data_IF_928040428127
#
_entry.id   IF_928040428127
#
_cell.length_a   1.000
_cell.length_b   1.000
_cell.length_c   1.000
_cell.angle_alpha   90.00
_cell.angle_beta   90.00
_cell.angle_gamma   90.00
#
_symmetry.space_group_name_H-M   'P 1'
#
loop_
_entity.id
_entity.type
_entity.pdbx_description
1 polymer ?
#
# COMPACT_ATOMS: atom_id res chain seq x y z
N UNK A 1 22.75 0.05 -36.83
CA UNK A 1 22.71 -0.11 -35.07
C UNK A 1 21.64 -0.68 -34.47
N UNK A 2 22.12 -2.14 -34.11
CA UNK A 2 21.45 -2.50 -33.36
C UNK A 2 21.01 -2.23 -31.93
N UNK A 3 19.81 -1.58 -32.41
CA UNK A 3 18.91 -1.76 -30.92
C UNK A 3 19.03 -2.99 -30.13
N UNK A 4 19.72 -3.27 -29.04
CA UNK A 4 19.69 -4.38 -28.42
C UNK A 4 18.41 -4.14 -27.47
N UNK A 5 17.75 -5.43 -27.75
CA UNK A 5 16.03 -5.45 -27.21
C UNK A 5 16.58 -5.51 -26.00
N UNK A 6 16.17 -4.84 -25.02
CA UNK A 6 16.09 -4.43 -23.66
C UNK A 6 15.58 -5.74 -23.39
N UNK A 7 16.24 -6.23 -21.77
CA UNK A 7 15.50 -7.52 -21.32
C UNK A 7 14.54 -7.07 -20.18
N UNK A 8 13.37 -7.05 -20.48
CA UNK A 8 12.53 -6.90 -19.41
C UNK A 8 12.27 -8.16 -18.68
N UNK A 9 12.74 -7.83 -17.44
CA UNK A 9 12.62 -9.12 -16.04
C UNK A 9 10.94 -8.87 -15.83
N UNK A 10 10.98 -10.75 -15.64
CA UNK A 10 9.77 -11.50 -15.19
C UNK A 10 10.11 -11.55 -14.03
N UNK A 11 9.71 -11.51 -12.88
CA UNK A 11 9.42 -11.88 -11.67
C UNK A 11 8.37 -12.55 -11.09
N UNK A 12 9.12 -13.75 -10.14
CA UNK A 12 7.56 -14.74 -9.38
C UNK A 12 8.33 -14.63 -8.29
N UNK A 13 7.02 -14.21 -7.04
CA UNK A 13 7.01 -13.93 -5.67
C UNK A 13 6.79 -15.91 -5.54
N UNK A 14 7.46 -16.65 -4.76
CA UNK A 14 7.19 -17.59 -3.73
C UNK A 14 6.79 -17.38 -2.30
N UNK A 15 5.58 -17.51 -1.58
CA UNK A 15 5.51 -17.25 -0.20
C UNK A 15 5.46 -18.70 0.26
N UNK A 16 6.88 -18.81 1.51
CA UNK A 16 6.94 -19.85 2.27
C UNK A 16 5.96 -20.05 3.44
N UNK A 17 5.00 -20.85 3.65
CA UNK A 17 4.22 -20.83 4.56
C UNK A 17 2.69 -21.32 4.94
N UNK A 18 3.03 -22.73 5.79
CA UNK A 18 1.34 -23.27 5.83
C UNK A 18 0.68 -22.25 6.47
N UNK A 19 0.56 -21.18 7.23
CA UNK A 19 -0.14 -20.45 7.84
C UNK A 19 -0.96 -19.35 6.78
N UNK A 20 -0.03 -19.01 6.07
CA UNK A 20 -0.78 -18.42 4.45
C UNK A 20 -1.86 -19.17 3.98
N UNK A 21 -1.55 -20.46 3.57
CA UNK A 21 -2.17 -21.54 2.63
C UNK A 21 -3.74 -21.56 3.65
N UNK A 22 -3.76 -22.10 5.18
CA UNK A 22 -4.59 -21.83 5.86
C UNK A 22 -5.65 -20.61 6.31
N UNK A 23 -5.52 -19.55 5.52
CA UNK A 23 -5.98 -18.13 6.01
C UNK A 23 -5.89 -17.57 6.86
N UNK A 24 -4.67 -18.37 8.06
CA UNK A 24 -4.84 -17.54 9.03
C UNK A 24 -3.62 -15.93 9.51
N UNK A 25 -2.89 -15.43 7.99
CA UNK A 25 -2.85 -14.48 8.12
C UNK A 25 -2.53 -14.14 6.57
N UNK A 26 -2.61 -12.64 6.21
CA UNK A 26 -2.97 -12.36 4.52
C UNK A 26 -1.67 -12.31 4.48
N UNK A 27 -1.20 -12.19 3.21
CA UNK A 27 0.01 -12.38 2.65
C UNK A 27 0.04 -10.89 1.90
N UNK A 28 0.88 -10.28 3.18
CA UNK A 28 1.55 -9.16 3.07
C UNK A 28 2.43 -8.42 2.28
N UNK A 29 3.40 -9.92 2.35
CA UNK A 29 4.54 -9.39 1.89
C UNK A 29 5.08 -9.45 0.48
N UNK A 30 4.27 -10.48 -0.17
CA UNK A 30 3.58 -10.19 -1.81
C UNK A 30 3.55 -8.98 -2.42
N UNK A 31 2.54 -8.43 -1.15
CA UNK A 31 2.04 -7.59 -1.83
C UNK A 31 3.00 -6.29 -1.99
N UNK A 32 3.52 -6.07 -0.55
CA UNK A 32 4.44 -4.99 -0.44
C UNK A 32 5.64 -5.17 -1.45
N UNK A 33 6.21 -6.33 -1.29
CA UNK A 33 7.81 -6.78 -2.15
C UNK A 33 6.95 -6.33 -4.00
N UNK A 34 5.79 -6.33 -4.46
CA UNK A 34 5.48 -6.71 -5.80
C UNK A 34 5.53 -4.66 -6.07
N UNK A 35 4.83 -4.05 -5.37
CA UNK A 35 4.70 -2.36 -5.13
C UNK A 35 6.34 -1.86 -4.91
N UNK A 36 6.93 -2.79 -4.35
CA UNK A 36 8.87 -2.07 -4.22
C UNK A 36 9.13 -2.28 -5.20
N UNK A 37 8.69 -3.58 -6.55
CA UNK A 37 9.43 -3.89 -7.79
C UNK A 37 8.89 -3.48 -8.33
N UNK A 38 7.48 -3.16 -8.62
CA UNK A 38 7.27 -1.80 -9.67
C UNK A 38 7.80 -0.56 -9.77
N UNK A 39 8.14 -0.13 -8.59
CA UNK A 39 9.02 1.51 -8.54
C UNK A 39 10.42 1.34 -8.90
N UNK A 40 11.04 -0.10 -9.45
CA UNK A 40 12.13 0.00 -10.00
C UNK A 40 12.36 -1.06 -11.16
N UNK A 41 10.74 -0.97 -11.82
CA UNK A 41 10.35 -1.49 -13.01
C UNK A 41 10.54 -2.91 -13.51
N UNK A 42 10.78 -3.62 -12.49
CA UNK A 42 10.51 -4.89 -12.03
C UNK A 42 9.35 -5.80 -12.01
N UNK A 43 9.16 -6.27 -13.47
CA UNK A 43 7.07 -6.80 -13.59
C UNK A 43 7.47 -8.11 -12.65
N UNK A 44 6.44 -8.24 -11.76
CA UNK A 44 5.89 -9.67 -11.25
C UNK A 44 4.69 -10.16 -11.88
N UNK A 45 5.20 -11.02 -12.53
CA UNK A 45 4.35 -11.66 -13.65
C UNK A 45 3.20 -13.04 -12.61
N UNK A 46 3.75 -13.43 -11.34
CA UNK A 46 3.32 -14.77 -10.52
C UNK A 46 3.40 -14.25 -8.79
N UNK A 47 2.42 -14.82 -8.47
CA UNK A 47 2.24 -15.26 -7.18
C UNK A 47 2.45 -16.82 -6.41
N UNK A 48 2.76 -17.18 -6.42
CA UNK A 48 3.11 -18.52 -5.48
C UNK A 48 3.05 -18.42 -4.74
N UNK A 49 2.00 -19.43 -3.31
CA UNK A 49 2.29 -19.74 -1.99
C UNK A 49 2.07 -20.98 -2.13
N UNK A 50 3.18 -21.39 -1.18
CA UNK A 50 3.78 -23.29 -0.96
C UNK A 50 3.39 -23.43 0.77
N UNK A 51 3.11 -23.95 1.14
CA UNK A 51 3.12 -24.99 2.56
C UNK A 51 4.71 -25.16 3.10
N UNK A 52 5.04 -25.56 4.40
CA UNK A 52 5.97 -25.65 4.28
C UNK A 52 6.32 -27.11 3.96
N UNK A 53 6.66 -27.56 3.06
CA UNK A 53 6.57 -28.85 2.38
C UNK A 53 7.94 -28.87 1.24
N UNK A 54 8.68 -29.74 1.46
CA UNK A 54 9.94 -29.81 0.67
C UNK A 54 9.77 -30.21 -0.61
N UNK A 55 8.81 -30.95 -1.14
CA UNK A 55 8.95 -31.68 -1.99
C UNK A 55 8.27 -30.40 -3.40
N UNK A 56 7.02 -29.93 -2.62
CA UNK A 56 6.20 -28.90 -2.94
C UNK A 56 6.91 -27.97 -3.26
N UNK A 57 7.54 -27.11 -2.46
CA UNK A 57 8.54 -25.97 -2.75
C UNK A 57 9.57 -26.36 -4.13
N UNK A 58 9.78 -27.50 -3.87
CA UNK A 58 10.84 -27.81 -4.87
C UNK A 58 10.08 -27.64 -6.45
N UNK A 59 8.90 -27.99 -6.25
CA UNK A 59 7.81 -28.19 -7.49
C UNK A 59 7.73 -26.67 -7.86
N UNK A 60 7.70 -25.88 -6.75
CA UNK A 60 7.32 -24.64 -7.52
C UNK A 60 8.70 -23.79 -7.56
N UNK A 61 9.53 -24.43 -7.02
CA UNK A 61 11.24 -23.41 -7.52
C UNK A 61 11.50 -24.13 -8.99
N UNK A 62 11.02 -25.41 -9.28
CA UNK A 62 11.36 -25.81 -10.70
C UNK A 62 10.39 -24.81 -11.53
N UNK A 63 9.09 -24.60 -11.94
CA UNK A 63 8.22 -24.22 -12.13
C UNK A 63 8.48 -22.65 -12.28
N UNK A 64 8.98 -22.07 -11.71
CA UNK A 64 9.90 -20.76 -11.68
C UNK A 64 11.16 -20.40 -12.43
N UNK A 65 12.14 -21.35 -12.22
CA UNK A 65 12.99 -21.38 -12.69
C UNK A 65 12.49 -21.56 -14.59
N UNK A 66 11.64 -22.17 -14.85
CA UNK A 66 11.55 -22.02 -16.49
C UNK A 66 10.90 -21.03 -16.74
N UNK A 67 10.54 -20.26 -15.62
CA UNK A 67 8.92 -18.98 -16.44
C UNK A 67 9.65 -17.36 -16.19
N UNK A 68 9.95 -17.48 -14.99
CA UNK A 68 10.64 -16.33 -14.46
C UNK A 68 12.15 -16.25 -14.99
N UNK A 69 12.67 -14.60 -14.39
CA UNK A 69 14.22 -14.27 -14.69
C UNK A 69 14.41 -13.97 -13.25
N UNK A 70 13.86 -13.23 -12.36
CA UNK A 70 14.33 -12.66 -11.03
C UNK A 70 13.22 -13.72 -10.06
N UNK A 71 13.15 -14.94 -9.34
CA UNK A 71 12.52 -15.57 -8.66
C UNK A 71 12.98 -15.01 -7.19
N UNK A 72 11.62 -14.69 -5.99
CA UNK A 72 11.79 -13.96 -4.94
C UNK A 72 11.31 -15.15 -3.54
N UNK A 73 11.79 -15.86 -3.06
CA UNK A 73 10.97 -15.99 -1.88
C UNK A 73 11.21 -15.58 -0.79
N UNK A 74 10.07 -15.52 0.26
CA UNK A 74 9.30 -14.86 1.60
C UNK A 74 9.31 -16.18 2.59
N UNK A 75 9.87 -16.17 3.43
CA UNK A 75 9.41 -17.32 4.44
C UNK A 75 10.81 -18.27 4.85
N UNK A 76 10.54 -19.35 5.67
CA UNK A 76 11.73 -20.23 5.48
C UNK A 76 12.69 -20.30 5.73
N UNK A 77 13.27 -19.34 6.39
CA UNK A 77 14.37 -19.00 6.42
C UNK A 77 15.13 -19.12 7.93
N UNK A 78 14.00 -19.78 9.10
CA UNK A 78 14.02 -19.67 10.07
C UNK A 78 14.99 -20.93 10.63
N UNK A 79 15.25 -21.52 11.95
CA UNK A 79 16.10 -22.68 12.19
C UNK A 79 15.39 -24.16 12.21
N UNK A 80 14.29 -23.84 12.19
CA UNK A 80 13.36 -24.79 12.55
C UNK A 80 13.31 -26.18 11.45
N UNK A 81 12.79 -27.19 11.75
CA UNK A 81 12.95 -28.45 10.50
C UNK A 81 12.18 -28.09 9.52
N UNK A 82 11.45 -26.81 9.45
CA UNK A 82 10.60 -26.81 8.38
C UNK A 82 11.46 -25.67 7.94
N UNK A 83 11.53 -24.70 8.15
CA UNK A 83 12.58 -23.96 7.72
C UNK A 83 13.87 -24.53 6.42
N UNK A 84 13.08 -24.94 5.47
CA UNK A 84 13.77 -25.43 4.14
C UNK A 84 14.21 -24.63 2.88
N UNK A 85 13.12 -23.60 2.95
CA UNK A 85 13.94 -22.66 1.50
C UNK A 85 15.00 -22.92 0.75
N UNK A 86 16.35 -21.95 1.67
CA UNK A 86 17.51 -21.94 1.20
C UNK A 86 17.79 -23.29 0.74
N UNK A 87 17.55 -24.27 1.48
CA UNK A 87 18.11 -25.48 0.89
C UNK A 87 17.44 -25.84 0.01
N UNK A 88 16.43 -25.82 -0.36
CA UNK A 88 15.40 -26.66 -1.71
C UNK A 88 16.11 -25.29 -2.69
N UNK A 89 15.79 -23.80 -2.16
CA UNK A 89 16.35 -23.51 -3.60
C UNK A 89 17.42 -23.89 -4.67
N UNK A 90 18.28 -23.69 -3.27
CA UNK A 90 20.03 -23.99 -3.47
C UNK A 90 20.25 -25.24 -4.15
N UNK A 91 19.14 -26.74 -4.19
CA UNK A 91 19.39 -27.76 -4.32
C UNK A 91 18.79 -27.84 -5.59
N UNK A 92 17.99 -26.92 -5.82
CA UNK A 92 17.25 -26.79 -7.38
C UNK A 92 18.08 -26.10 -8.50
N UNK A 93 18.79 -25.16 -8.16
CA UNK A 93 19.81 -24.73 -9.04
C UNK A 93 20.89 -25.13 -8.94
N UNK A 94 21.29 -26.18 -7.93
CA UNK A 94 22.57 -26.77 -7.78
C UNK A 94 23.70 -26.07 -7.45
N UNK A 95 23.38 -24.64 -6.59
CA UNK A 95 24.25 -24.07 -5.68
C UNK A 95 24.34 -24.85 -4.31
N UNK A 96 26.04 -25.00 -3.65
CA UNK A 96 25.93 -25.28 -2.53
C UNK A 96 25.54 -24.24 -1.59
N UNK A 97 25.60 -25.17 -0.61
CA UNK A 97 25.54 -23.68 0.87
C UNK A 97 26.50 -24.43 1.83
N UNK A 98 26.90 -22.89 1.96
CA UNK A 98 28.44 -23.09 2.98
C UNK A 98 28.08 -22.07 4.06
N UNK A 99 28.77 -22.32 5.25
CA UNK A 99 28.90 -21.46 6.77
C UNK A 99 29.39 -20.24 6.56
N UNK A 100 28.49 -19.14 6.59
CA UNK A 100 29.08 -17.78 6.54
C UNK A 100 29.23 -16.84 7.87
N UNK A 101 30.95 -16.96 7.92
CA UNK A 101 31.42 -16.48 9.37
C UNK A 101 30.49 -15.52 10.35
N UNK A 102 30.67 -14.67 9.24
CA UNK A 102 30.30 -13.33 9.91
C UNK A 102 28.98 -13.76 10.26
N UNK A 103 27.70 -13.74 9.79
CA UNK A 103 26.34 -14.37 10.28
C UNK A 103 26.10 -15.04 11.17
N UNK A 104 27.19 -16.23 10.96
CA UNK A 104 26.97 -17.42 12.15
C UNK A 104 27.30 -16.35 13.73
N UNK A 105 28.36 -15.62 13.71
CA UNK A 105 29.54 -14.64 14.59
C UNK A 105 27.98 -13.54 14.94
N UNK A 106 27.54 -12.95 14.23
CA UNK A 106 26.62 -12.11 14.47
C UNK A 106 24.87 -12.73 15.36
N UNK A 107 24.82 -13.97 14.67
CA UNK A 107 23.94 -14.77 15.23
C UNK A 107 24.20 -15.28 16.51
N UNK A 108 25.41 -15.51 17.21
CA UNK A 108 25.38 -16.02 18.16
C UNK A 108 25.72 -14.63 19.47
N UNK A 109 25.94 -13.52 19.01
CA UNK A 109 25.88 -12.49 19.79
C UNK A 109 25.00 -12.28 19.87
N UNK A 110 23.59 -12.32 18.97
CA UNK A 110 21.60 -12.10 19.25
C UNK A 110 21.43 -13.04 20.18
N UNK A 111 22.11 -14.02 19.77
CA UNK A 111 21.94 -15.05 20.90
C UNK A 111 21.86 -15.09 22.10
N UNK A 112 23.25 -14.82 22.61
CA UNK A 112 23.85 -14.83 23.90
C UNK A 112 23.24 -14.22 25.01
N UNK A 113 22.66 -13.21 24.51
CA UNK A 113 21.89 -11.84 25.66
C UNK A 113 20.79 -12.81 26.33
N UNK A 114 20.25 -14.06 26.16
CA UNK A 114 18.72 -14.21 26.60
C UNK A 114 18.21 -15.54 26.32
N UNK A 115 18.73 -16.49 25.30
CA UNK A 115 18.03 -17.46 24.97
C UNK A 115 19.04 -18.48 24.93
N UNK A 116 18.87 -19.79 25.39
CA UNK A 116 19.22 -20.76 24.56
C UNK A 116 20.01 -21.36 22.99
N UNK A 117 21.29 -20.86 22.87
CA UNK A 117 21.79 -21.28 21.82
C UNK A 117 21.69 -22.67 21.62
N UNK A 118 21.11 -23.52 20.41
CA UNK A 118 20.90 -24.65 19.91
C UNK A 118 21.87 -24.64 18.42
N UNK A 119 22.22 -25.59 18.29
CA UNK A 119 23.04 -26.04 16.45
C UNK A 119 22.28 -26.16 15.40
N UNK A 120 21.09 -26.05 16.23
CA UNK A 120 19.82 -25.56 14.59
C UNK A 120 20.16 -23.86 14.14
N UNK A 121 20.30 -23.15 15.12
CA UNK A 121 20.47 -21.39 14.89
C UNK A 121 21.25 -21.48 13.91
N UNK A 122 22.32 -22.56 14.00
CA UNK A 122 23.76 -22.06 13.13
C UNK A 122 22.99 -22.68 11.36
N UNK A 123 21.95 -23.11 11.29
CA UNK A 123 21.92 -23.52 10.09
C UNK A 123 21.12 -22.05 9.62
N UNK A 124 21.06 -21.25 9.66
CA UNK A 124 20.65 -20.01 9.33
C UNK A 124 21.66 -19.46 8.42
N UNK A 125 22.65 -19.31 9.20
CA UNK A 125 24.64 -18.76 8.68
C UNK A 125 24.81 -19.64 7.26
N UNK A 126 24.05 -20.63 7.06
CA UNK A 126 23.95 -20.94 5.72
C UNK A 126 23.35 -20.35 4.28
N UNK A 127 24.84 -20.33 3.72
CA UNK A 127 24.05 -18.80 2.50
C UNK A 127 24.76 -19.91 1.37
N UNK A 128 24.13 -19.46 -0.15
CA UNK A 128 24.31 -19.92 -0.94
C UNK A 128 26.26 -19.47 -1.55
N UNK A 129 26.76 -20.63 -1.59
CA UNK A 129 28.40 -20.43 -2.30
C UNK A 129 28.57 -19.01 -3.63
N UNK A 130 29.38 -18.24 -3.19
CA UNK A 130 29.68 -17.26 -3.90
C UNK A 130 28.39 -16.15 -4.23
N UNK A 131 27.07 -16.11 -3.11
CA UNK A 131 25.87 -15.74 -3.00
C UNK A 131 25.97 -14.06 -2.37
N UNK A 132 24.90 -13.37 -2.38
CA UNK A 132 24.93 -12.03 -1.93
C UNK A 132 24.26 -12.20 -0.25
N UNK A 133 24.58 -11.37 0.45
CA UNK A 133 24.40 -11.58 1.94
C UNK A 133 23.52 -10.39 2.12
N UNK A 134 22.34 -10.55 2.56
CA UNK A 134 21.52 -9.26 3.63
C UNK A 134 21.40 -9.76 4.96
N UNK A 135 22.26 -9.00 5.80
CA UNK A 135 22.27 -8.79 6.84
C UNK A 135 21.00 -8.31 7.81
N UNK A 136 20.48 -9.39 8.38
CA UNK A 136 19.25 -9.23 8.98
C UNK A 136 19.29 -8.34 10.33
N UNK A 137 18.92 -7.13 10.10
CA UNK A 137 19.33 -6.64 11.41
C UNK A 137 18.11 -5.87 12.65
N UNK A 138 16.58 -6.62 12.00
CA UNK A 138 15.66 -6.88 12.72
C UNK A 138 15.11 -7.88 13.50
N UNK A 139 15.98 -9.48 12.49
CA UNK A 139 15.92 -10.99 13.37
C UNK A 139 16.80 -11.36 13.47
N UNK A 140 17.18 -12.71 13.27
CA UNK A 140 17.98 -13.52 13.42
C UNK A 140 18.61 -14.35 11.82
N UNK A 141 17.35 -14.31 10.94
CA UNK A 141 17.74 -14.92 9.40
C UNK A 141 18.19 -14.32 8.66
N UNK A 142 19.31 -14.25 7.87
CA UNK A 142 20.12 -13.86 6.93
C UNK A 142 19.27 -13.56 5.82
N UNK A 143 18.78 -12.87 4.87
CA UNK A 143 18.45 -13.32 3.69
C UNK A 143 19.67 -12.98 2.38
N UNK A 144 19.27 -13.31 1.38
CA UNK A 144 20.52 -13.99 0.64
C UNK A 144 20.04 -14.01 -0.98
N UNK A 145 21.09 -13.61 -1.98
CA UNK A 145 20.41 -13.57 -3.19
C UNK A 145 21.78 -14.49 -3.94
N UNK A 146 21.72 -15.23 -5.08
CA UNK A 146 22.74 -15.73 -6.04
C UNK A 146 21.92 -15.36 -7.24
N UNK A 147 23.41 -16.02 -8.25
CA UNK A 147 22.89 -15.88 -9.65
C UNK A 147 23.26 -17.29 -10.48
N UNK A 148 22.63 -17.59 -10.87
CA UNK A 148 22.45 -19.23 -11.79
C UNK A 148 21.79 -19.82 -13.01
N UNK A 149 22.38 -19.83 -14.28
CA UNK A 149 21.85 -20.28 -15.11
C UNK A 149 21.06 -18.92 -16.17
N UNK A 150 21.45 -17.77 -15.54
CA UNK A 150 20.81 -16.55 -15.91
C UNK A 150 19.66 -16.37 -15.05
N UNK A 151 19.17 -16.69 -14.59
CA UNK A 151 18.40 -16.61 -13.26
C UNK A 151 18.70 -15.47 -12.07
N UNK A 152 18.08 -14.94 -11.47
CA UNK A 152 18.46 -14.28 -10.06
C UNK A 152 17.41 -14.77 -8.91
N UNK A 153 18.08 -15.42 -8.29
CA UNK A 153 17.01 -15.86 -6.34
C UNK A 153 17.41 -15.35 -5.59
N UNK A 154 16.45 -14.87 -5.05
CA UNK A 154 16.49 -13.87 -3.70
C UNK A 154 15.31 -14.68 -2.44
N UNK A 155 16.25 -14.91 -1.63
CA UNK A 155 15.37 -15.39 -0.37
C UNK A 155 15.25 -14.35 0.87
N UNK A 156 14.08 -13.94 1.26
CA UNK A 156 14.07 -12.77 2.41
C UNK A 156 13.15 -13.76 3.58
N UNK A 157 13.53 -13.12 5.01
CA UNK A 157 12.55 -13.71 5.77
C UNK A 157 10.85 -13.36 6.06
N UNK A 158 10.13 -14.30 6.49
CA UNK A 158 8.87 -14.15 6.29
C UNK A 158 8.27 -13.24 7.32
N UNK A 159 8.43 -12.85 8.27
CA UNK A 159 7.76 -11.80 9.17
C UNK A 159 7.87 -10.35 8.59
N UNK A 160 6.91 -9.78 8.13
CA UNK A 160 7.02 -8.50 7.79
C UNK A 160 7.97 -7.21 8.30
N UNK A 161 8.30 -7.75 9.36
CA UNK A 161 9.12 -6.03 10.33
C UNK A 161 10.62 -7.15 10.09
N UNK A 162 10.49 -7.47 8.87
CA UNK A 162 12.04 -8.33 8.76
C UNK A 162 12.32 -8.60 7.46
N UNK A 163 11.07 -8.36 6.61
CA UNK A 163 10.87 -9.18 5.50
C UNK A 163 10.81 -7.42 4.50
N UNK A 164 10.07 -6.65 4.91
CA UNK A 164 9.96 -5.09 4.13
C UNK A 164 10.85 -4.43 4.89
N UNK A 165 11.85 -4.28 5.76
CA UNK A 165 12.71 -3.24 5.47
C UNK A 165 14.29 -4.06 5.17
N UNK A 166 13.80 -5.36 5.24
CA UNK A 166 15.84 -5.80 4.47
C UNK A 166 15.21 -6.05 3.06
N UNK A 167 14.05 -6.01 2.43
CA UNK A 167 13.75 -5.61 0.69
C UNK A 167 14.23 -3.99 0.27
N UNK A 168 13.92 -3.31 1.31
CA UNK A 168 13.49 -2.11 0.73
C UNK A 168 15.36 -1.76 1.38
N UNK A 169 15.91 -2.01 2.32
CA UNK A 169 17.00 -1.39 2.10
C UNK A 169 18.34 -1.92 1.51
N UNK A 170 18.55 -3.35 0.89
CA UNK A 170 19.34 -4.28 0.80
C UNK A 170 18.90 -4.76 -0.50
N UNK A 171 17.65 -5.33 -1.14
CA UNK A 171 17.61 -6.61 -2.17
C UNK A 171 17.21 -5.17 -3.33
N UNK A 172 16.56 -4.25 -2.55
CA UNK A 172 16.25 -3.16 -3.76
C UNK A 172 17.43 -2.44 -4.28
N UNK A 173 18.48 -2.17 -3.30
CA UNK A 173 19.98 -1.86 -4.35
C UNK A 173 20.43 -2.49 -5.19
N UNK A 174 20.22 -4.09 -4.37
CA UNK A 174 21.31 -5.21 -4.93
C UNK A 174 20.18 -5.59 -6.38
N UNK A 175 18.99 -5.34 -6.66
CA UNK A 175 18.28 -5.62 -8.36
C UNK A 175 18.52 -4.16 -9.09
N UNK A 176 18.72 -3.42 -8.34
CA UNK A 176 18.72 -1.89 -9.29
C UNK A 176 20.18 -2.00 -9.92
N UNK A 177 21.11 -2.56 -9.34
CA UNK A 177 22.86 -2.80 -10.41
C UNK A 177 22.31 -4.14 -11.15
N UNK A 178 20.84 -4.46 -12.14
CA UNK A 178 20.49 -5.46 -12.88
C UNK A 178 20.27 -4.40 -13.69
N UNK A 179 20.09 -3.46 -13.78
CA UNK A 179 18.96 -2.91 -14.87
C UNK A 179 19.60 -1.30 -15.01
N UNK A 180 20.18 -0.97 -16.66
CA UNK A 180 20.37 0.93 -16.43
C UNK A 180 18.93 1.28 -16.46
N UNK A 181 18.17 0.99 -16.17
CA UNK A 181 16.73 2.08 -16.39
C UNK A 181 16.02 1.78 -14.75
N UNK A 182 15.56 3.10 -14.87
CA UNK A 182 14.55 3.04 -13.34
C UNK A 182 13.55 3.54 -13.96
N UNK A 183 12.54 2.81 -13.35
CA UNK A 183 10.97 3.25 -13.31
C UNK A 183 10.48 4.37 -12.20
N UNK A 184 9.62 5.27 -12.33
CA UNK A 184 9.37 6.24 -11.68
C UNK A 184 8.05 6.16 -12.23
N UNK A 185 7.35 6.19 -10.97
CA UNK A 185 5.65 6.03 -10.85
C UNK A 185 4.83 7.82 -10.17
N UNK A 186 4.20 8.61 -10.99
CA UNK A 186 3.22 9.36 -9.96
C UNK A 186 1.84 8.88 -9.72
N UNK A 187 1.43 9.14 -8.90
CA UNK A 187 -0.30 8.96 -8.86
C UNK A 187 -1.40 10.33 -8.90
N UNK A 188 -1.98 10.39 -9.52
CA UNK A 188 -2.68 11.05 -9.39
C UNK A 188 -4.10 10.81 -8.47
N UNK A 189 -4.48 11.27 -7.89
CA UNK A 189 -5.83 10.82 -6.52
C UNK A 189 -6.90 11.48 -7.20
N UNK A 190 -8.89 10.91 -7.22
CA UNK A 190 -9.46 11.39 -7.89
C UNK A 190 -10.41 10.80 -7.03
N UNK A 191 -11.11 12.04 -6.75
CA UNK A 191 -12.41 11.61 -6.06
C UNK A 191 -13.93 12.09 -6.70
N UNK A 192 -14.75 11.36 -6.60
CA UNK A 192 -16.23 11.89 -7.08
C UNK A 192 -16.65 11.27 -8.71
N UNK A 193 -15.57 10.41 -8.84
CA UNK A 193 -15.93 9.76 -9.99
C UNK A 193 -15.26 8.04 -9.77
N UNK A 194 -16.15 7.44 -10.56
CA UNK A 194 -14.99 5.68 -10.67
C UNK A 194 -14.30 5.61 -11.42
N UNK A 195 -13.72 4.33 -11.15
CA UNK A 195 -12.51 3.53 -12.17
C UNK A 195 -12.61 4.06 -13.50
N UNK A 196 -14.13 3.06 -14.22
CA UNK A 196 -14.92 3.18 -15.20
C UNK A 196 -14.60 4.51 -16.07
N UNK A 197 -15.25 5.80 -15.76
CA UNK A 197 -15.35 6.79 -15.94
C UNK A 197 -14.29 7.41 -16.20
N UNK A 198 -12.88 7.22 -16.01
CA UNK A 198 -11.37 7.69 -15.53
C UNK A 198 -11.32 6.83 -17.00
N UNK A 199 -11.66 5.80 -16.66
CA UNK A 199 -11.09 4.55 -17.96
C UNK A 199 -12.02 5.42 -19.30
N UNK A 200 -12.87 5.57 -19.18
CA UNK A 200 -13.13 6.03 -20.81
C UNK A 200 -13.04 7.18 -21.17
N UNK A 201 -12.71 8.10 -20.35
CA UNK A 201 -12.46 9.78 -20.47
C UNK A 201 -10.39 8.95 -21.11
N UNK A 202 -10.07 8.57 -20.35
CA UNK A 202 -8.84 8.38 -21.49
C UNK A 202 -7.88 7.24 -21.64
N UNK A 203 -9.38 6.66 -22.62
CA UNK A 203 -8.95 5.13 -23.29
C UNK A 203 -8.46 5.05 -24.26
N UNK A 204 -8.57 6.24 -25.36
CA UNK A 204 -7.28 6.63 -26.45
C UNK A 204 -6.51 6.57 -26.10
N UNK A 205 -6.03 7.70 -25.53
CA UNK A 205 -4.07 7.83 -24.91
C UNK A 205 -4.14 6.87 -24.49
N UNK A 206 -4.37 6.01 -23.17
CA UNK A 206 -3.95 4.90 -22.63
C UNK A 206 -3.47 4.07 -23.57
N UNK A 207 -4.12 3.92 -24.37
CA UNK A 207 -4.18 2.46 -25.81
C UNK A 207 -2.89 3.09 -26.60
N UNK A 208 -2.90 4.28 -26.70
CA UNK A 208 -1.57 4.74 -28.06
C UNK A 208 -0.30 5.10 -27.08
N UNK A 209 -0.17 4.86 -25.64
CA UNK A 209 0.64 5.31 -24.64
C UNK A 209 1.33 3.63 -24.71
N UNK A 210 3.25 4.02 -24.61
CA UNK A 210 3.76 3.11 -24.71
C UNK A 210 4.50 3.35 -23.55
N UNK A 211 5.52 4.46 -23.63
CA UNK A 211 5.78 5.23 -22.46
C UNK A 211 6.33 6.81 -22.19
N UNK A 212 5.98 7.31 -21.73
CA UNK A 212 4.90 7.01 -19.87
C UNK A 212 3.96 6.00 -20.61
N UNK A 213 3.50 5.40 -19.34
CA UNK A 213 2.25 4.70 -19.45
C UNK A 213 1.27 5.10 -18.79
N UNK A 214 -0.15 5.15 -18.71
CA UNK A 214 -1.18 5.81 -17.87
C UNK A 214 -1.95 4.48 -17.30
N UNK A 215 -2.36 4.01 -16.33
CA UNK A 215 -3.56 3.21 -15.86
C UNK A 215 -4.41 3.25 -14.55
N UNK A 216 -5.73 3.44 -14.92
CA UNK A 216 -6.41 3.66 -13.41
C UNK A 216 -6.93 2.61 -12.50
N UNK A 217 -7.23 2.74 -11.51
CA UNK A 217 -7.31 1.66 -10.05
C UNK A 217 -8.44 2.23 -9.19
N UNK A 218 -8.98 1.26 -9.29
CA UNK A 218 -10.01 1.92 -7.80
C UNK A 218 -9.38 1.43 -6.45
N UNK A 219 -9.71 2.35 -5.53
CA UNK A 219 -9.27 2.34 -4.23
C UNK A 219 -10.87 2.49 -3.32
N UNK A 220 -10.86 1.70 -2.01
CA UNK A 220 -11.67 1.76 -1.06
C UNK A 220 -13.08 2.90 -1.25
N UNK A 221 -12.28 4.23 -1.73
CA UNK A 221 -13.47 5.60 -1.59
C UNK A 221 -13.28 6.33 -2.31
N UNK A 222 -12.18 6.44 -3.16
CA UNK A 222 -11.89 6.91 -4.69
C UNK A 222 -11.14 6.21 -5.49
N UNK A 223 -10.50 7.01 -6.52
CA UNK A 223 -9.99 6.01 -7.81
C UNK A 223 -8.77 7.24 -7.79
N UNK A 224 -6.98 5.77 -8.15
CA UNK A 224 -5.85 6.47 -8.65
C UNK A 224 -5.87 6.41 -10.01
N UNK A 225 -5.32 7.57 -11.14
CA UNK A 225 -4.55 7.22 -12.01
C UNK A 225 -2.98 7.15 -12.00
N UNK A 226 -2.36 6.33 -12.19
CA UNK A 226 -1.24 5.99 -12.27
C UNK A 226 -0.35 6.47 -13.35
N UNK A 227 0.33 7.08 -13.64
CA UNK A 227 1.44 7.53 -14.48
C UNK A 227 2.76 7.10 -14.22
N UNK A 228 3.21 6.20 -15.57
CA UNK A 228 4.47 5.76 -15.01
C UNK A 228 5.73 5.67 -15.99
N UNK A 229 6.87 6.17 -15.83
CA UNK A 229 7.94 6.55 -16.91
C UNK A 229 8.83 5.94 -16.62
N UNK A 230 9.78 4.89 -17.85
CA UNK A 230 10.83 4.04 -17.66
C UNK A 230 11.79 5.12 -18.01
N UNK A 231 12.93 5.28 -17.78
CA UNK A 231 14.16 6.06 -18.09
C UNK A 231 14.79 5.58 -17.62
N UNK A 232 16.31 6.30 -18.02
CA UNK A 232 17.74 6.07 -17.57
C UNK A 232 17.84 7.08 -16.28
N UNK A 233 17.21 8.25 -16.03
CA UNK A 233 17.57 8.87 -15.12
C UNK A 233 16.04 9.45 -14.56
N UNK A 234 15.88 9.89 -13.20
CA UNK A 234 14.83 10.06 -12.81
C UNK A 234 14.09 11.87 -12.84
N UNK A 235 15.17 11.90 -13.54
CA UNK A 235 14.79 13.68 -14.41
C UNK A 235 14.29 13.58 -15.46
N UNK A 236 14.88 12.52 -16.21
CA UNK A 236 14.53 11.80 -17.92
C UNK A 236 13.03 11.25 -17.53
N UNK A 237 12.60 10.64 -16.17
CA UNK A 237 11.37 10.22 -16.08
C UNK A 237 10.08 11.29 -15.79
N UNK A 238 10.87 12.12 -15.21
CA UNK A 238 10.15 13.29 -14.26
C UNK A 238 9.90 14.17 -15.57
N UNK A 239 10.96 14.59 -16.87
CA UNK A 239 10.09 15.50 -17.89
C UNK A 239 9.47 14.34 -18.96
N UNK A 240 9.42 13.08 -18.82
CA UNK A 240 8.15 12.54 -19.52
C UNK A 240 6.53 12.61 -19.20
N UNK A 241 6.72 12.32 -17.85
CA UNK A 241 5.75 12.05 -17.29
C UNK A 241 4.60 13.45 -17.07
N UNK A 242 5.44 14.57 -16.89
CA UNK A 242 5.09 16.06 -16.05
C UNK A 242 3.77 16.67 -17.00
N UNK A 243 4.13 16.47 -18.23
CA UNK A 243 3.01 16.78 -19.59
C UNK A 243 2.02 16.21 -19.14
N UNK A 244 2.01 14.65 -18.99
CA UNK A 244 0.73 13.62 -18.92
C UNK A 244 0.14 13.89 -17.62
N UNK A 245 1.09 13.94 -16.34
CA UNK A 245 -0.01 14.50 -15.01
C UNK A 245 -0.37 15.87 -15.41
N UNK A 246 -0.08 16.63 -16.01
CA UNK A 246 -0.54 18.39 -16.41
C UNK A 246 -1.90 18.29 -16.60
N UNK A 247 -1.53 17.08 -18.11
CA UNK A 247 -3.09 16.92 -19.10
C UNK A 247 -4.12 16.56 -17.52
N UNK A 248 -3.86 15.38 -17.52
CA UNK A 248 -4.36 14.24 -16.52
C UNK A 248 -5.29 15.23 -15.56
N UNK A 249 -5.01 16.66 -14.65
CA UNK A 249 -5.51 17.79 -14.27
C UNK A 249 -6.13 18.63 -15.51
N UNK A 250 -5.69 18.79 -15.94
CA UNK A 250 -6.48 19.80 -16.93
C UNK A 250 -7.85 19.22 -17.38
N UNK A 251 -7.86 17.89 -17.29
CA UNK A 251 -9.08 17.37 -17.90
C UNK A 251 -10.26 17.17 -17.03
N UNK A 252 -9.36 16.16 -15.56
CA UNK A 252 -9.97 16.30 -14.77
C UNK A 252 -10.64 17.07 -13.89
N UNK A 253 -9.86 18.41 -13.27
CA UNK A 253 -10.25 19.25 -12.72
C UNK A 253 -10.31 19.43 -11.22
N UNK A 254 -11.57 19.78 -10.88
CA UNK A 254 -11.72 19.73 -9.20
C UNK A 254 -11.78 18.10 -8.71
N UNK A 255 -12.27 17.19 -9.64
CA UNK A 255 -12.38 15.72 -9.40
C UNK A 255 -11.25 15.46 -9.14
N UNK A 256 -9.52 15.73 -8.83
CA UNK A 256 -8.28 15.68 -8.52
C UNK A 256 -7.74 16.27 -7.29
N UNK A 257 -8.13 15.59 -6.32
CA UNK A 257 -8.01 16.30 -4.92
C UNK A 257 -6.37 16.25 -4.25
N UNK A 258 -5.69 15.41 -5.64
CA UNK A 258 -3.74 15.08 -4.90
C UNK A 258 -2.90 14.60 -5.90
N UNK A 259 -1.98 14.39 -5.63
CA UNK A 259 -0.83 13.94 -6.67
C UNK A 259 0.27 13.47 -5.47
N UNK A 260 0.72 11.99 -5.57
CA UNK A 260 1.67 11.30 -4.71
C UNK A 260 1.44 11.22 -3.40
N UNK A 261 -0.46 11.13 -3.00
CA UNK A 261 -0.82 11.30 -1.61
C UNK A 261 -1.05 9.57 -1.73
N UNK A 262 -1.49 9.44 0.02
CA UNK A 262 -1.82 7.48 0.24
C UNK A 262 -3.84 7.83 0.60
N UNK A 263 -3.67 8.95 0.80
CA UNK A 263 -5.60 9.57 1.25
C UNK A 263 -5.80 10.57 0.99
N UNK A 264 -7.07 11.07 0.70
CA UNK A 264 -7.24 12.60 1.08
C UNK A 264 -7.31 13.18 2.30
N UNK A 265 -6.85 12.82 3.32
CA UNK A 265 -6.15 13.20 4.79
C UNK A 265 -4.78 13.19 4.75
N UNK A 266 -4.16 13.55 4.27
CA UNK A 266 -2.61 13.69 3.66
C UNK A 266 -2.70 14.79 2.73
N UNK A 267 -4.11 14.91 1.73
CA UNK A 267 -4.52 16.26 1.27
C UNK A 267 -4.35 17.61 2.29
N UNK A 268 -5.89 17.40 2.98
CA UNK A 268 -6.53 17.79 3.52
C UNK A 268 -5.55 18.96 5.12
N UNK A 269 -5.09 17.95 5.36
CA UNK A 269 -4.19 18.75 6.72
C UNK A 269 -3.65 19.37 6.24
N UNK A 270 -2.21 19.70 5.38
CA UNK A 270 -1.84 21.04 4.97
C UNK A 270 -2.13 21.80 4.53
N UNK A 271 -3.30 21.97 3.95
CA UNK A 271 -4.55 23.05 3.50
C UNK A 271 -4.73 23.52 4.88
N UNK A 272 -5.11 22.90 5.51
CA UNK A 272 -5.77 23.79 7.03
C UNK A 272 -4.72 24.15 7.93
N UNK A 273 -3.54 24.15 7.66
CA UNK A 273 -2.04 24.54 8.32
C UNK A 273 -1.89 25.40 7.53
N UNK A 274 -2.22 25.42 6.13
CA UNK A 274 -1.85 26.77 5.72
C UNK A 274 -2.50 27.65 5.83
N UNK A 275 -3.70 27.82 5.63
CA UNK A 275 -4.80 28.51 6.27
C UNK A 275 -5.18 28.73 7.90
N UNK A 276 -4.15 28.25 8.37
CA UNK A 276 -4.48 28.56 9.78
C UNK A 276 -5.77 27.91 10.41
N UNK A 277 -6.18 27.07 9.86
CA UNK A 277 -7.60 26.35 10.55
C UNK A 277 -7.51 24.82 11.00
N UNK A 278 -8.17 25.11 12.51
CA UNK A 278 -7.99 23.88 13.34
C UNK A 278 -9.50 22.87 12.52
N UNK A 279 -9.62 22.02 13.03
CA UNK A 279 -10.34 20.37 12.64
C UNK A 279 -10.64 19.80 14.17
N UNK A 280 -11.96 20.21 14.18
CA UNK A 280 -12.50 18.85 15.67
C UNK A 280 -13.77 17.95 14.99
N UNK A 281 -14.27 16.91 15.70
CA UNK A 281 -14.75 16.10 14.99
C UNK A 281 -16.10 15.19 16.05
N UNK A 282 -17.27 15.68 16.31
CA UNK A 282 -18.12 15.16 16.86
C UNK A 282 -18.54 13.91 15.92
N UNK A 283 -18.89 12.94 16.16
CA UNK A 283 -18.87 11.44 15.95
C UNK A 283 -20.05 10.92 16.46
N UNK A 284 -20.82 10.09 15.51
CA UNK A 284 -22.38 9.09 16.05
C UNK A 284 -21.60 7.84 15.08
N UNK A 285 -22.39 7.79 14.26
CA UNK A 285 -22.34 5.84 13.77
C UNK A 285 -20.76 5.79 13.12
N UNK A 286 -20.18 6.34 12.82
CA UNK A 286 -18.50 6.27 12.51
C UNK A 286 -17.70 5.93 13.56
N UNK A 287 -18.14 6.00 14.72
CA UNK A 287 -17.73 5.60 15.96
C UNK A 287 -16.04 5.93 15.94
N UNK A 288 -15.41 7.36 15.75
CA UNK A 288 -14.60 7.62 16.09
C UNK A 288 -13.48 7.89 14.58
N UNK A 289 -13.95 7.27 13.53
CA UNK A 289 -13.26 6.42 12.58
C UNK A 289 -12.70 7.99 11.42
N UNK A 290 -13.38 9.36 11.92
CA UNK A 290 -12.99 9.69 11.08
C UNK A 290 -11.91 10.65 12.10
N UNK A 291 -11.86 10.43 13.29
CA UNK A 291 -10.91 10.92 14.22
C UNK A 291 -9.99 10.38 14.20
N UNK A 292 -10.07 9.08 13.89
CA UNK A 292 -8.81 7.85 13.97
C UNK A 292 -7.98 8.13 12.07
N UNK A 293 -8.39 8.51 11.16
CA UNK A 293 -7.70 8.73 10.02
C UNK A 293 -6.97 10.11 10.23
N UNK A 294 -7.69 10.88 10.52
CA UNK A 294 -6.75 12.33 11.10
C UNK A 294 -5.72 12.01 11.62
N UNK A 295 -6.07 11.29 12.66
CA UNK A 295 -4.57 11.18 14.04
C UNK A 295 -3.77 10.34 13.61
N UNK A 296 -4.08 9.56 12.86
CA UNK A 296 -2.84 8.62 11.56
C UNK A 296 -1.96 9.26 10.78
N UNK A 297 -2.42 10.60 10.37
CA UNK A 297 -1.22 11.60 9.50
C UNK A 297 -0.61 11.87 10.44
N UNK A 298 0.88 12.09 10.20
CA UNK A 298 1.97 12.43 11.12
C UNK A 298 1.58 13.96 11.20
N UNK A 299 1.71 14.85 12.14
CA UNK A 299 1.54 16.11 12.71
C UNK A 299 0.21 16.88 12.68
N UNK A 300 -0.96 15.80 12.54
CA UNK A 300 -2.36 15.94 12.69
C UNK A 300 -2.54 17.06 13.36
N UNK A 301 -1.73 16.64 15.12
CA UNK A 301 -1.92 17.86 15.81
C UNK A 301 -1.84 19.37 15.78
N UNK A 302 -0.79 19.75 15.17
CA UNK A 302 -1.51 20.98 14.94
C UNK A 302 -2.45 21.91 14.16
N UNK A 303 -3.61 20.75 13.70
CA UNK A 303 -4.88 21.29 13.09
C UNK A 303 -6.03 20.37 13.61
N UNK A 304 -6.16 19.22 14.26
CA UNK A 304 -6.60 18.13 14.86
C UNK A 304 -6.81 18.37 16.67
N UNK A 305 -7.63 19.56 16.75
CA UNK A 305 -8.04 19.41 18.25
C UNK A 305 -8.59 19.02 19.39
N UNK A 306 -9.22 18.13 18.64
CA UNK A 306 -9.86 16.69 19.23
C UNK A 306 -11.29 16.05 18.82
N UNK A 307 -11.69 15.09 19.15
CA UNK A 307 -12.90 14.27 18.91
C UNK A 307 -13.40 13.82 20.01
N UNK A 308 -14.95 13.75 19.95
CA UNK A 308 -15.91 12.92 20.68
C UNK A 308 -16.69 11.79 19.88
N UNK A 309 -17.02 11.11 20.31
CA UNK A 309 -17.71 9.61 19.87
C UNK A 309 -19.06 9.89 20.83
N UNK A 310 -20.38 10.76 20.28
CA UNK A 310 -21.40 11.18 20.66
C UNK A 310 -22.41 10.34 20.11
N UNK A 311 -22.25 8.65 20.66
CA UNK A 311 -23.16 7.74 20.44
C UNK A 311 -24.67 8.30 20.86
N UNK A 312 -25.15 8.62 22.04
CA UNK A 312 -26.41 9.05 22.37
C UNK A 312 -26.82 10.39 22.33
N UNK A 313 -27.90 10.63 22.65
CA UNK A 313 -28.29 12.29 22.00
C UNK A 313 -28.21 12.74 23.85
N UNK A 314 -28.08 12.33 24.95
CA UNK A 314 -27.77 12.61 26.14
C UNK A 314 -26.50 13.04 26.27
N UNK A 315 -25.61 12.39 25.43
CA UNK A 315 -24.05 12.92 25.10
C UNK A 315 -23.72 13.82 24.39
N UNK A 316 -24.38 13.44 23.32
CA UNK A 316 -24.21 14.37 22.02
C UNK A 316 -24.52 16.13 22.77
N UNK A 317 -25.84 16.37 23.13
CA UNK A 317 -26.24 17.44 24.29
C UNK A 317 -25.02 17.94 25.38
N UNK A 318 -24.59 16.83 25.48
CA UNK A 318 -23.84 17.43 27.04
C UNK A 318 -22.28 17.86 26.51
N UNK A 319 -21.96 17.01 26.01
CA UNK A 319 -20.52 17.51 25.72
C UNK A 319 -20.12 18.71 24.85
N UNK A 320 -21.37 18.80 23.71
CA UNK A 320 -21.11 19.23 22.57
C UNK A 320 -21.06 21.12 23.07
N UNK A 321 -22.15 21.36 24.38
CA UNK A 321 -22.59 22.55 24.56
C UNK A 321 -22.77 23.49 24.22
N UNK A 322 -23.82 23.04 23.01
CA UNK A 322 -24.48 24.13 21.65
C UNK A 322 -25.89 24.15 21.92
N UNK A 323 -26.24 25.48 21.43
CA UNK A 323 -27.69 25.03 21.58
C UNK A 323 -28.08 24.31 20.07
N UNK A 324 -29.13 23.56 19.96
CA UNK A 324 -29.15 22.90 18.92
C UNK A 324 -29.98 23.34 17.74
N UNK A 325 -30.63 25.11 18.15
CA UNK A 325 -31.17 25.56 17.67
C UNK A 325 -30.41 27.13 16.75
N UNK A 326 -28.93 26.67 17.37
CA UNK A 326 -27.66 26.53 16.09
C UNK A 326 -26.74 26.32 15.25
N UNK A 327 -27.25 24.85 14.97
CA UNK A 327 -26.77 23.65 14.87
C UNK A 327 -27.25 23.31 13.88
N UNK A 328 -26.61 23.04 12.27
CA UNK A 328 -27.15 22.15 11.28
C UNK A 328 -26.80 20.85 11.00
N UNK A 329 -27.78 20.38 11.14
CA UNK A 329 -28.02 19.08 10.73
C UNK A 329 -27.28 18.09 9.65
N UNK A 330 -26.60 17.37 9.10
CA UNK A 330 -26.53 16.59 7.78
C UNK A 330 -27.05 15.26 7.92
N UNK A 331 -27.93 14.53 7.30
CA UNK A 331 -28.40 13.38 8.01
C UNK A 331 -29.12 12.57 6.43
N UNK A 332 -28.80 11.17 6.20
CA UNK A 332 -29.19 10.49 5.23
C UNK A 332 -30.40 9.10 5.30
N UNK A 333 -30.16 9.29 6.89
CA UNK A 333 -31.77 7.88 7.46
C UNK A 333 -32.51 9.01 7.61
N UNK A 334 -33.56 8.23 8.31
CA UNK A 334 -34.94 8.45 8.49
C UNK A 334 -34.95 8.69 9.82
N UNK A 335 -33.87 7.63 10.51
CA UNK A 335 -33.84 8.00 12.28
C UNK A 335 -33.07 9.00 12.40
N UNK A 336 -31.95 9.16 11.87
CA UNK A 336 -31.06 10.69 11.92
C UNK A 336 -32.02 11.79 11.70
N UNK A 337 -32.63 11.77 10.59
CA UNK A 337 -33.56 13.03 10.35
C UNK A 337 -34.91 13.52 11.68
N UNK A 338 -35.35 12.15 11.69
CA UNK A 338 -36.10 12.55 13.11
C UNK A 338 -35.32 13.13 14.54
N UNK A 339 -34.41 12.46 14.53
CA UNK A 339 -33.82 12.78 16.05
C UNK A 339 -33.30 13.90 15.82
N UNK A 340 -32.92 14.67 14.68
CA UNK A 340 -32.14 15.74 14.27
C UNK A 340 -33.66 16.94 14.67
N UNK A 341 -34.63 16.73 13.74
CA UNK A 341 -35.73 17.81 13.95
C UNK A 341 -36.36 17.52 15.29
N UNK A 342 -36.29 16.24 16.55
CA UNK A 342 -36.33 16.31 17.73
C UNK A 342 -35.87 17.14 18.62
N UNK A 343 -34.18 17.37 18.14
CA UNK A 343 -33.14 17.91 18.75
C UNK A 343 -33.48 19.77 18.48
N UNK A 344 -34.29 19.93 17.87
CA UNK A 344 -34.40 21.50 17.30
C UNK A 344 -33.36 22.33 16.20
N UNK A 345 -32.48 21.30 15.15
CA UNK A 345 -31.75 21.75 14.50
C UNK A 345 -32.21 21.86 13.11
N UNK A 346 -31.41 22.69 12.43
CA UNK A 346 -31.73 22.75 11.32
C UNK A 346 -31.40 21.82 10.49
N UNK A 347 -32.16 20.79 10.14
CA UNK A 347 -32.00 19.65 9.33
C UNK A 347 -31.80 19.59 7.66
N UNK A 348 -30.81 19.29 7.48
CA UNK A 348 -30.59 19.00 5.81
C UNK A 348 -30.23 17.82 5.00
N UNK A 349 -31.75 17.17 4.76
CA UNK A 349 -31.28 15.38 4.40
C UNK A 349 -30.39 15.24 3.28
N UNK A 350 -29.23 14.75 3.06
CA UNK A 350 -28.87 13.64 1.82
C UNK A 350 -29.44 13.37 0.93
N UNK A 351 -29.76 13.13 -0.21
CA UNK A 351 -30.57 12.05 -0.53
C UNK A 351 -29.66 11.08 -1.08
N UNK A 352 -28.87 10.88 -0.55
CA UNK A 352 -28.01 9.35 -1.33
C UNK A 352 -28.44 8.21 -1.09
N UNK A 353 -29.19 8.06 0.01
CA UNK A 353 -29.85 6.90 1.01
C UNK A 353 -31.58 6.37 0.33
N UNK A 354 -32.10 8.13 0.26
CA UNK A 354 -33.43 8.02 0.02
C UNK A 354 -33.96 9.06 -0.66
N UNK A 355 -35.08 9.27 -1.73
CA UNK A 355 -35.34 10.52 -2.65
C UNK A 355 -35.65 11.26 -1.90
N UNK A 356 -35.68 12.69 -2.12
CA UNK A 356 -35.57 14.21 -1.88
C UNK A 356 -37.47 14.10 -1.30
N UNK A 357 -38.38 13.76 -2.06
CA UNK A 357 -40.29 13.46 -1.89
C UNK A 357 -40.37 12.53 -0.34
N UNK A 358 -38.77 11.79 -0.15
CA UNK A 358 -39.69 10.89 1.27
C UNK A 358 -38.76 11.48 2.25
N UNK A 359 -37.68 12.49 2.37
CA UNK A 359 -37.66 13.15 3.77
C UNK A 359 -37.68 14.52 4.00
N UNK A 360 -39.05 14.90 2.74
CA UNK A 360 -38.60 16.38 2.80
C UNK A 360 -39.80 16.86 4.37
N UNK A 361 -40.53 16.20 4.54
CA UNK A 361 -41.73 16.16 5.92
C UNK A 361 -40.57 15.84 7.09
N UNK A 362 -39.46 15.66 7.21
CA UNK A 362 -38.30 15.18 8.14
C UNK A 362 -36.65 16.22 7.87
N UNK A 363 -36.96 17.28 7.05
CA UNK A 363 -35.94 18.03 6.82
C UNK A 363 -36.19 19.65 6.44
N UNK A 364 -35.68 20.12 6.58
CA UNK A 364 -35.38 22.06 6.54
C UNK A 364 -35.21 21.97 4.81
N UNK A 365 -33.90 21.42 4.56
CA UNK A 365 -33.56 21.28 3.11
C UNK A 365 -33.54 20.00 2.69
N UNK A 366 -33.21 19.91 1.31
CA UNK A 366 -32.82 18.29 0.62
C UNK A 366 -31.83 19.09 -0.15
N UNK A 367 -30.31 17.97 0.00
CA UNK A 367 -29.35 18.37 -1.17
C UNK A 367 -28.96 17.15 -1.30
N UNK A 368 -28.65 16.45 -2.92
CA UNK A 368 -28.24 15.28 -3.50
C UNK A 368 -26.60 14.72 -2.71
N UNK A 369 -25.81 15.48 -2.25
CA UNK A 369 -24.68 15.69 -1.69
C UNK A 369 -24.27 16.71 -0.98
N UNK A 370 -22.85 16.87 -0.27
CA UNK A 370 -21.97 17.87 0.05
C UNK A 370 -21.58 18.70 -1.18
N UNK A 371 -21.81 18.61 -2.29
CA UNK A 371 -21.18 19.74 -3.01
C UNK A 371 -21.81 21.21 -2.91
N UNK A 372 -23.41 20.96 -2.22
CA UNK A 372 -24.07 21.93 -2.63
C UNK A 372 -24.24 22.55 -0.81
N UNK A 373 -23.39 22.37 -0.21
CA UNK A 373 -23.60 22.63 1.35
C UNK A 373 -22.65 23.49 1.93
N UNK A 374 -21.67 24.00 1.00
CA UNK A 374 -21.02 25.35 0.87
C UNK A 374 -22.03 26.46 0.54
N UNK A 375 -22.90 26.50 -0.02
CA UNK A 375 -23.91 27.30 -0.45
C UNK A 375 -25.12 27.62 0.47
N UNK A 376 -25.31 26.43 1.14
CA UNK A 376 -26.34 26.28 1.73
C UNK A 376 -25.62 27.28 3.32
N UNK A 377 -24.03 27.09 3.61
CA UNK A 377 -23.36 27.21 4.86
C UNK A 377 -23.09 29.01 4.41
N UNK A 378 -23.31 29.93 2.92
CA UNK A 378 -23.18 30.80 3.08
C UNK A 378 -21.26 30.81 2.47
N UNK A 379 -20.30 29.85 2.41
CA UNK A 379 -19.49 29.98 2.21
C UNK A 379 -18.67 29.87 1.01
N UNK A 380 -19.66 30.26 -0.49
CA UNK A 380 -19.69 30.43 -1.75
C UNK A 380 -19.13 31.88 -1.79
#
# INVERSE_FOLDING_TARGET
MNEAVKKTYNTEIISVGTEILLGHITNTDARDVSEMLSQIGINVRYHTVVGDNPERLAQCARIAKERADIIITTGGLGPTCDDLTKQIMCQTFGVPLVENKAEADALYDYIKGGRQITPNNFVQALIPEGGTVFHNNWGTAPGCAFEKDGKVVVMVPGPPVECDPMFRQCVIPYLKKLSDEQIVSHSVRIFGIGESAVDDIFAEEMNAMINPSMAPYAKECDCLLQVTAKARSEEEAEEMMAPVIAHVKEVLGDYVYGQDVECLEEAVLPLLKERGLTFAAAESCTGGEIAKRITDIPGASAVFVGGAVTYTDGVKARLLGVDPADCIAFEDSFNGLRSALAAGTTVVALTTAHPAAEVMELSHYQIPDYTDALGLLGLR
#
